data_IF_543681624984
#
_entry.id   IF_543681624984
#
_cell.length_a   1.000
_cell.length_b   1.000
_cell.length_c   1.000
_cell.angle_alpha   90.00
_cell.angle_beta   90.00
_cell.angle_gamma   90.00
#
_symmetry.space_group_name_H-M   'P 1'
#
loop_
_entity.id
_entity.type
_entity.pdbx_description
1 polymer ?
#
# COMPACT_ATOMS: atom_id res chain seq x y z
N UNK A 1 -7.34 -0.05 -21.37
CA UNK A 1 -6.98 1.26 -20.71
C UNK A 1 -5.70 1.31 -21.20
N UNK A 2 -5.78 2.62 -21.74
CA UNK A 2 -4.20 3.41 -21.95
C UNK A 2 -3.54 3.20 -20.61
N UNK A 3 -1.86 3.34 -21.08
CA UNK A 3 -0.83 2.88 -20.33
C UNK A 3 -1.14 4.34 -19.17
N UNK A 4 -1.05 5.58 -19.86
CA UNK A 4 -1.32 6.82 -18.94
C UNK A 4 -2.61 7.00 -17.96
N UNK A 5 -3.60 6.21 -19.02
CA UNK A 5 -4.97 6.11 -17.75
C UNK A 5 -4.60 5.01 -16.49
N UNK A 6 -3.86 3.70 -17.04
CA UNK A 6 -3.75 3.07 -16.11
C UNK A 6 -2.58 3.50 -14.71
N UNK A 7 -1.44 4.24 -15.18
CA UNK A 7 -0.54 5.04 -14.24
C UNK A 7 -1.21 6.21 -13.37
N UNK A 8 -2.09 6.78 -13.82
CA UNK A 8 -3.04 7.93 -13.16
C UNK A 8 -4.07 7.27 -12.12
N UNK A 9 -5.03 5.64 -12.62
CA UNK A 9 -5.71 5.11 -12.11
C UNK A 9 -4.73 4.62 -9.93
N UNK A 10 -3.67 3.90 -10.64
CA UNK A 10 -2.65 3.46 -9.62
C UNK A 10 -2.26 4.84 -8.67
N UNK A 11 -1.56 5.43 -9.42
CA UNK A 11 -1.22 7.01 -8.53
C UNK A 11 -2.92 7.39 -7.59
N UNK A 12 -3.98 7.86 -7.84
CA UNK A 12 -4.87 7.77 -7.19
C UNK A 12 -5.12 6.85 -5.97
N UNK A 13 -4.72 5.35 -6.17
CA UNK A 13 -4.58 4.66 -5.34
C UNK A 13 -3.60 4.79 -4.26
N UNK A 14 -2.32 4.85 -4.56
CA UNK A 14 -1.51 5.66 -3.78
C UNK A 14 -1.73 6.44 -2.55
N UNK A 15 -2.48 7.56 -3.68
CA UNK A 15 -2.73 9.30 -2.99
C UNK A 15 -3.82 8.78 -1.77
N UNK A 16 -4.81 7.60 -2.08
CA UNK A 16 -5.35 7.48 -1.38
C UNK A 16 -5.20 6.38 0.00
N UNK A 17 -4.37 5.39 -0.43
CA UNK A 17 -3.49 4.88 0.52
C UNK A 17 -2.89 5.71 1.85
N UNK A 18 -1.79 6.48 1.22
CA UNK A 18 -1.17 7.28 2.09
C UNK A 18 -1.62 8.46 2.93
N UNK A 19 -3.17 8.81 2.23
CA UNK A 19 -3.78 9.46 2.91
C UNK A 19 -4.95 9.20 3.92
N UNK A 20 -4.92 7.39 4.13
CA UNK A 20 -5.61 6.49 5.18
C UNK A 20 -4.68 6.28 5.95
N UNK A 21 -3.51 5.99 5.68
CA UNK A 21 -2.45 5.68 6.63
C UNK A 21 -2.03 6.82 7.60
N UNK A 22 -1.95 8.19 7.36
CA UNK A 22 -1.61 9.30 8.04
C UNK A 22 -2.49 9.37 8.02
N UNK A 23 -3.87 9.44 8.26
CA UNK A 23 -4.60 10.02 9.42
C UNK A 23 -5.36 8.71 10.27
N UNK A 24 -4.34 8.08 10.38
CA UNK A 24 -5.08 6.71 11.07
C UNK A 24 -5.85 5.61 11.09
N UNK A 25 -6.37 5.85 9.67
CA UNK A 25 -7.62 5.23 9.07
C UNK A 25 -7.28 3.38 8.74
N UNK A 26 -6.91 2.55 9.15
CA UNK A 26 -6.52 1.28 8.62
C UNK A 26 -8.11 0.51 7.62
N UNK A 27 -9.32 1.11 8.41
CA UNK A 27 -10.39 0.71 7.71
C UNK A 27 -10.47 0.89 5.86
N UNK A 28 -10.26 2.02 5.87
CA UNK A 28 -10.05 2.67 4.61
C UNK A 28 -8.91 2.50 3.82
N UNK A 29 -7.21 2.18 4.59
CA UNK A 29 -6.22 1.21 3.60
C UNK A 29 -6.89 0.01 3.28
N UNK A 30 -7.25 -0.75 4.20
CA UNK A 30 -7.99 -2.23 3.41
C UNK A 30 -9.21 -2.28 3.09
N UNK A 31 -9.80 -1.23 2.67
CA UNK A 31 -11.00 -1.07 1.69
C UNK A 31 -10.51 -1.04 0.13
N UNK A 32 -9.01 -0.54 -0.02
CA UNK A 32 -8.14 -0.45 -0.99
C UNK A 32 -7.59 -1.75 -1.56
N UNK A 33 -7.92 -2.78 -1.09
CA UNK A 33 -7.30 -4.38 -1.32
C UNK A 33 -7.86 -4.77 -1.89
N UNK A 34 -7.94 -6.36 -2.67
CA UNK A 34 -8.87 -7.10 -3.13
C UNK A 34 -9.27 -8.26 -1.94
N UNK A 35 -10.09 -8.79 -2.15
CA UNK A 35 -10.79 -10.19 -1.23
C UNK A 35 -9.65 -10.94 -0.79
N UNK A 36 -8.84 -11.05 -1.80
CA UNK A 36 -8.21 -12.14 -1.61
C UNK A 36 -6.28 -11.69 -1.69
N UNK A 37 -6.55 -10.42 -1.37
CA UNK A 37 -5.18 -9.81 -1.15
C UNK A 37 -4.20 -10.41 0.10
N UNK A 38 -2.98 -10.30 -0.17
CA UNK A 38 -1.74 -10.69 0.54
C UNK A 38 -0.87 -9.39 0.77
N UNK A 39 -0.83 -8.77 2.14
CA UNK A 39 0.65 -8.48 2.25
C UNK A 39 1.36 -8.84 2.95
N UNK A 40 2.94 -9.14 2.23
CA UNK A 40 4.01 -9.83 2.39
C UNK A 40 5.09 -8.89 3.56
N UNK A 41 5.15 -8.58 4.74
CA UNK A 41 5.86 -7.93 5.36
C UNK A 41 7.31 -8.69 5.31
N UNK A 42 8.36 -8.08 5.40
CA UNK A 42 9.99 -8.61 5.47
C UNK A 42 9.87 -9.49 6.78
N UNK A 43 10.00 -10.96 6.77
CA UNK A 43 10.30 -11.75 7.74
C UNK A 43 9.39 -11.83 8.22
N UNK A 44 7.90 -11.77 8.41
CA UNK A 44 6.60 -12.01 9.14
C UNK A 44 5.84 -12.49 7.97
N UNK A 45 4.75 -13.24 8.98
CA UNK A 45 3.52 -13.75 8.12
C UNK A 45 3.05 -13.10 7.83
N UNK A 46 2.37 -13.71 6.22
CA UNK A 46 1.41 -13.11 5.33
C UNK A 46 0.05 -12.58 5.71
N UNK A 47 -0.05 -11.19 5.89
CA UNK A 47 -2.10 -10.83 5.83
C UNK A 47 -2.31 -11.15 5.39
N UNK A 48 -3.41 -12.05 4.96
CA UNK A 48 -4.38 -12.67 3.93
C UNK A 48 -5.83 -12.45 4.13
N UNK A 49 -6.53 -11.64 3.04
CA UNK A 49 -7.17 -10.87 3.26
C UNK A 49 -7.25 -9.19 3.96
N UNK A 50 -8.95 -8.53 3.53
CA UNK A 50 -8.90 -7.35 4.12
C UNK A 50 -8.90 -7.28 5.11
N UNK A 51 -9.46 -7.82 6.29
CA UNK A 51 -9.50 -8.22 8.29
C UNK A 51 -7.81 -8.21 8.41
N UNK A 52 -7.43 -8.97 8.12
CA UNK A 52 -5.81 -9.44 8.59
C UNK A 52 -4.78 -7.83 7.83
N UNK A 53 -5.02 -7.30 6.13
CA UNK A 53 -4.67 -6.25 6.25
C UNK A 53 -4.93 -4.89 7.09
N UNK A 54 -5.79 -4.92 7.61
CA UNK A 54 -6.31 -3.89 8.59
C UNK A 54 -5.42 -4.03 9.75
N UNK A 55 -5.69 -5.55 10.15
CA UNK A 55 -4.96 -5.29 11.88
C UNK A 55 -3.65 -5.23 11.38
N UNK A 56 -2.62 -5.39 10.59
CA UNK A 56 -1.54 -5.04 10.28
C UNK A 56 -1.26 -3.50 10.30
N UNK A 57 -2.00 -3.12 9.46
CA UNK A 57 -1.12 -1.41 9.32
C UNK A 57 -2.20 -0.88 10.88
N UNK A 58 -3.18 -1.26 10.87
CA UNK A 58 -3.52 -0.41 12.37
C UNK A 58 -2.29 -0.67 13.44
N UNK A 59 -1.47 -1.75 13.33
CA UNK A 59 -0.53 -2.11 14.83
C UNK A 59 0.42 -1.15 14.08
N UNK A 60 0.98 -0.81 13.03
CA UNK A 60 1.74 -0.01 12.52
C UNK A 60 1.39 1.29 12.54
N UNK A 61 0.22 2.13 12.87
CA UNK A 61 -0.23 2.98 13.01
C UNK A 61 0.10 3.42 14.57
N UNK A 62 -0.17 2.63 15.51
CA UNK A 62 -0.51 2.24 16.63
C UNK A 62 0.81 2.23 17.47
N UNK A 63 2.13 1.60 16.48
CA UNK A 63 3.67 1.94 16.86
C UNK A 63 3.60 3.52 16.56
N UNK A 64 3.26 3.86 16.03
CA UNK A 64 3.48 5.42 15.57
C UNK A 64 4.12 5.75 14.35
N UNK A 65 3.82 4.75 13.93
CA UNK A 65 4.55 5.16 12.46
C UNK A 65 3.48 6.33 11.47
N UNK A 66 4.47 7.43 10.82
CA UNK A 66 3.51 8.32 10.59
C UNK A 66 4.55 8.49 9.08
N UNK A 67 3.26 10.06 8.60
CA UNK A 67 4.29 10.63 7.32
C UNK A 67 4.77 9.32 6.25
N UNK A 68 3.55 8.61 5.73
CA UNK A 68 4.11 7.55 5.37
C UNK A 68 3.63 8.53 3.42
N UNK A 69 4.53 8.10 2.68
CA UNK A 69 4.99 8.35 1.20
C UNK A 69 5.42 7.02 0.28
N UNK A 70 4.22 6.88 -0.33
CA UNK A 70 4.22 6.25 -1.93
C UNK A 70 4.65 7.09 -3.10
N UNK A 71 6.12 6.72 -3.61
CA UNK A 71 6.20 7.62 -4.92
C UNK A 71 6.45 6.20 -5.76
N UNK A 72 5.08 6.52 -6.78
CA UNK A 72 4.81 5.68 -8.03
C UNK A 72 6.32 6.16 -9.23
N UNK A 73 7.47 4.93 -9.19
CA UNK A 73 7.98 5.13 -10.63
C UNK A 73 7.60 4.31 -11.79
N UNK A 74 7.23 3.07 -11.98
CA UNK A 74 6.31 2.64 -13.52
C UNK A 74 5.67 1.73 -13.13
N UNK A 75 4.37 1.81 -13.61
CA UNK A 75 2.88 0.79 -13.70
C UNK A 75 3.09 -0.21 -15.28
N UNK A 76 2.90 -1.17 -14.93
CA UNK A 76 3.01 -2.41 -16.51
C UNK A 76 1.87 -2.96 -16.04
N UNK A 77 1.41 -3.33 -17.08
CA UNK A 77 0.04 -4.28 -17.23
C UNK A 77 -0.98 -3.92 -18.23
N UNK A 78 -2.57 -4.62 -18.08
CA UNK A 78 -3.29 -4.20 -19.24
C UNK A 78 -4.59 -4.18 -18.65
N UNK A 79 -5.68 -4.31 -19.51
CA UNK A 79 -6.98 -4.19 -18.73
C UNK A 79 -7.77 -4.86 -17.40
N UNK A 80 -6.71 -5.88 -16.69
CA UNK A 80 -6.91 -7.04 -15.69
C UNK A 80 -6.06 -7.12 -14.66
N UNK A 81 -5.35 -6.56 -15.01
CA UNK A 81 -4.01 -6.88 -13.96
C UNK A 81 -2.38 -5.97 -14.30
N UNK A 82 -2.00 -5.23 -12.82
CA UNK A 82 -1.03 -4.03 -13.34
C UNK A 82 -0.23 -4.63 -11.76
N UNK A 83 1.42 -4.09 -12.63
CA UNK A 83 2.12 -4.00 -11.35
C UNK A 83 2.42 -2.89 -11.45
N UNK A 84 2.77 -2.43 -9.98
CA UNK A 84 3.47 -1.06 -10.04
C UNK A 84 5.07 -1.30 -9.26
N UNK A 85 5.89 -0.67 -9.44
CA UNK A 85 7.33 -0.32 -8.82
C UNK A 85 7.29 0.79 -8.32
N UNK A 86 7.90 1.19 -6.88
CA UNK A 86 8.39 2.74 -6.78
C UNK A 86 8.98 2.90 -4.90
N UNK A 87 8.77 3.66 -4.64
CA UNK A 87 9.66 3.94 -2.87
C UNK A 87 8.17 4.29 -2.19
N UNK A 88 8.62 3.75 -1.24
CA UNK A 88 7.61 4.11 0.26
C UNK A 88 8.82 4.51 1.26
N UNK A 89 7.91 5.40 2.05
CA UNK A 89 8.81 5.99 3.29
C UNK A 89 7.95 6.52 4.08
N UNK A 90 8.13 6.04 5.53
CA UNK A 90 7.64 6.55 6.63
C UNK A 90 8.40 7.39 7.75
N UNK A 91 8.04 7.38 8.81
CA UNK A 91 8.66 7.99 10.09
C UNK A 91 7.98 7.31 11.25
N UNK A 92 8.79 7.13 12.28
CA UNK A 92 8.50 7.16 13.62
C UNK A 92 9.66 7.47 14.70
N UNK A 93 9.21 7.35 16.12
CA UNK A 93 10.58 7.21 17.05
C UNK A 93 11.06 6.43 17.25
N UNK A 94 12.24 6.60 17.42
CA UNK A 94 13.07 5.22 18.23
C UNK A 94 13.11 5.49 19.42
N UNK A 95 13.60 4.14 20.30
CA UNK A 95 13.62 3.74 21.71
C UNK A 95 13.95 5.13 22.55
N UNK A 96 14.82 6.09 22.05
CA UNK A 96 15.26 6.72 22.60
C UNK A 96 14.21 8.46 22.65
N UNK A 97 13.37 8.53 21.60
CA UNK A 97 12.43 9.57 21.22
C UNK A 97 12.47 10.34 20.10
N UNK A 98 13.92 9.82 19.59
CA UNK A 98 14.31 10.39 18.06
C UNK A 98 13.88 10.34 17.07
N UNK A 99 13.24 10.90 15.98
CA UNK A 99 12.48 11.11 15.11
C UNK A 99 13.34 10.36 13.97
N UNK A 100 13.20 9.09 13.90
CA UNK A 100 13.55 8.33 12.10
C UNK A 100 13.04 8.18 10.94
N UNK A 101 13.49 8.62 9.82
CA UNK A 101 12.59 8.69 8.40
C UNK A 101 13.63 6.84 8.09
N UNK A 102 12.15 6.16 7.63
CA UNK A 102 12.54 4.81 7.27
C UNK A 102 12.28 4.94 5.73
N UNK A 103 13.05 4.52 4.91
CA UNK A 103 12.27 4.61 3.32
C UNK A 103 13.03 2.79 2.96
N UNK A 104 12.35 2.55 1.62
CA UNK A 104 12.57 1.56 0.95
C UNK A 104 12.01 1.47 -0.43
N UNK A 105 12.13 0.30 -0.75
CA UNK A 105 11.32 -0.48 -2.60
C UNK A 105 10.05 -0.94 -2.31
N UNK A 106 8.74 -0.87 -3.02
CA UNK A 106 7.98 -1.78 -2.98
C UNK A 106 7.28 -2.28 -4.51
N UNK A 107 6.59 -2.96 -4.20
CA UNK A 107 6.12 -3.73 -5.65
C UNK A 107 4.71 -3.88 -4.82
N UNK A 108 3.70 -3.74 -6.03
CA UNK A 108 2.09 -4.26 -5.74
C UNK A 108 1.77 -4.23 -6.75
N UNK A 109 0.84 -5.88 -6.79
CA UNK A 109 0.10 -6.27 -8.39
C UNK A 109 -1.32 -5.97 -7.90
N UNK A 110 -2.07 -5.43 -8.88
CA UNK A 110 -3.28 -4.72 -8.59
C UNK A 110 -4.10 -6.02 -9.67
N UNK A 111 -5.46 -5.74 -9.22
CA UNK A 111 -6.28 -6.58 -9.47
C UNK A 111 -7.48 -5.53 -10.08
N UNK A 112 -8.22 -5.49 -11.35
CA UNK A 112 -9.25 -4.91 -11.91
C UNK A 112 -10.43 -5.37 -11.22
N UNK A 113 -11.24 -5.03 -10.88
CA UNK A 113 -12.60 -5.09 -10.04
C UNK A 113 -13.89 -5.76 -11.00
N UNK A 114 -14.95 -5.93 -11.14
CA UNK A 114 -15.81 -6.16 -11.61
C UNK A 114 -16.80 -4.88 -11.60
N UNK A 115 -16.59 -4.07 -10.68
CA UNK A 115 -17.13 -2.83 -10.38
C UNK A 115 -16.22 -1.13 -11.53
N UNK A 116 -15.19 -1.97 -12.41
CA UNK A 116 -14.35 -1.20 -13.01
C UNK A 116 -13.20 -0.79 -12.18
N UNK A 117 -13.17 -0.67 -11.20
CA UNK A 117 -12.24 -0.31 -10.00
C UNK A 117 -10.78 -1.18 -9.85
N UNK A 118 -9.78 -0.20 -9.28
CA UNK A 118 -8.51 -0.94 -8.96
C UNK A 118 -8.79 -1.54 -8.06
N UNK A 119 -7.75 -2.64 -7.66
CA UNK A 119 -7.53 -3.09 -6.01
C UNK A 119 -6.26 -3.40 -6.05
N UNK A 120 -5.72 -3.35 -4.85
CA UNK A 120 -3.97 -4.40 -4.53
C UNK A 120 -4.62 -5.63 -4.20
N UNK A 121 -3.95 -6.68 -4.90
CA UNK A 121 -3.63 -8.49 -4.95
C UNK A 121 -2.62 -8.54 -4.10
N UNK A 122 -1.44 -7.96 -4.18
CA UNK A 122 0.17 -8.29 -3.87
C UNK A 122 0.91 -7.00 -3.16
N UNK A 123 0.83 -7.10 -1.89
CA UNK A 123 2.17 -6.11 -1.86
C UNK A 123 3.06 -6.39 -0.85
N UNK A 124 4.70 -5.84 -1.23
CA UNK A 124 5.47 -6.29 -0.92
C UNK A 124 6.63 -5.04 -0.74
N UNK A 125 7.40 -4.94 0.21
CA UNK A 125 8.30 -4.16 0.12
C UNK A 125 9.52 -4.19 1.03
N UNK A 126 10.56 -3.70 0.98
CA UNK A 126 11.73 -3.51 1.66
C UNK A 126 12.09 -2.86 2.24
#
# INVERSE_FOLDING_TARGET
MSQTTLQAAIADINTRWDAAFNRGDAAAVAALYDAEAAVLPAGGDAAVGPAAIQTLFAGAIASGIHNHRIEQHAVAGDDLIATQRGRWSAQAKNADGELQTFSGHLTVVYRRQPDGGWRALTHIWN
#
